data_IF_662557628816
#
_entry.id   IF_662557628816
#
_cell.length_a   1.000
_cell.length_b   1.000
_cell.length_c   1.000
_cell.angle_alpha   90.00
_cell.angle_beta   90.00
_cell.angle_gamma   90.00
#
_symmetry.space_group_name_H-M   'P 1'
#
loop_
_entity.id
_entity.type
_entity.pdbx_description
1 polymer ?
#
# COMPACT_ATOMS: atom_id res chain seq x y z
N UNK A 1 -15.75 -21.59 16.20
CA UNK A 1 -15.37 -20.35 16.52
C UNK A 1 -14.88 -19.63 14.81
N UNK A 2 -16.76 -18.82 14.98
CA UNK A 2 -16.49 -18.10 14.15
C UNK A 2 -15.48 -16.79 14.40
N UNK A 3 -14.34 -16.71 13.40
CA UNK A 3 -13.53 -15.83 13.97
C UNK A 3 -14.44 -14.90 12.91
N UNK A 4 -14.86 -13.37 13.81
CA UNK A 4 -15.88 -12.61 13.93
C UNK A 4 -14.56 -11.97 12.75
N UNK A 5 -14.46 -11.74 11.41
CA UNK A 5 -13.91 -11.68 10.03
C UNK A 5 -14.32 -10.04 10.12
N UNK A 6 -14.33 -9.19 10.89
CA UNK A 6 -14.85 -7.82 11.43
C UNK A 6 -14.20 -7.29 9.62
N UNK A 7 -15.13 -6.89 8.73
CA UNK A 7 -14.57 -6.02 7.86
C UNK A 7 -13.46 -5.46 7.59
N UNK A 8 -12.16 -5.33 6.73
CA UNK A 8 -11.23 -4.38 7.22
C UNK A 8 -11.66 -3.06 7.14
N UNK A 9 -11.00 -2.15 7.99
CA UNK A 9 -11.31 -0.44 8.48
C UNK A 9 -9.87 -0.17 8.00
N UNK A 10 -9.89 1.07 7.75
CA UNK A 10 -9.24 2.21 7.63
C UNK A 10 -8.22 1.70 7.93
N UNK A 11 -8.29 1.89 9.83
CA UNK A 11 -7.00 1.82 10.68
C UNK A 11 -6.25 0.31 9.99
N UNK A 12 -6.77 -1.00 9.62
CA UNK A 12 -6.41 -2.31 9.05
C UNK A 12 -5.15 -1.50 8.01
N UNK A 13 -5.45 -1.14 7.20
CA UNK A 13 -4.94 0.00 6.27
C UNK A 13 -4.39 0.22 6.54
N UNK A 14 -4.47 1.60 7.51
CA UNK A 14 -3.00 2.29 7.81
C UNK A 14 -1.98 1.90 8.59
N UNK A 15 -2.36 0.30 9.42
CA UNK A 15 -1.43 -0.12 9.92
C UNK A 15 -0.01 -1.11 9.30
N UNK A 16 -1.16 -1.85 8.01
CA UNK A 16 -0.56 -2.81 7.22
C UNK A 16 0.26 -1.60 6.50
N UNK A 17 0.28 -0.07 6.07
CA UNK A 17 1.52 0.93 5.17
C UNK A 17 2.54 1.09 6.24
N UNK A 18 2.46 1.52 7.38
CA UNK A 18 3.12 1.99 8.33
C UNK A 18 3.91 0.52 9.30
N UNK A 19 4.13 -0.76 8.41
CA UNK A 19 4.53 -2.19 8.61
C UNK A 19 5.81 -2.20 7.35
N UNK A 20 6.78 -1.56 8.00
CA UNK A 20 8.20 -1.33 6.87
C UNK A 20 8.72 -2.78 7.18
N UNK A 21 8.57 -3.33 8.49
CA UNK A 21 9.48 -5.05 8.60
C UNK A 21 8.14 -5.55 7.25
N UNK A 22 7.00 -5.57 7.06
CA UNK A 22 6.33 -6.49 6.25
C UNK A 22 6.63 -6.36 4.77
N UNK A 23 6.99 -4.51 4.30
CA UNK A 23 7.28 -4.68 3.26
C UNK A 23 8.70 -5.21 2.82
N UNK A 24 9.96 -4.43 3.89
CA UNK A 24 11.08 -4.92 3.53
C UNK A 24 11.34 -6.48 3.28
N UNK A 25 10.18 -6.96 4.05
CA UNK A 25 10.20 -8.86 3.53
C UNK A 25 9.72 -9.37 2.83
N UNK A 26 8.62 -8.41 2.28
CA UNK A 26 7.88 -8.68 0.92
C UNK A 26 6.92 -7.76 0.36
N UNK A 27 7.49 -7.30 -0.39
CA UNK A 27 7.27 -6.12 -0.97
C UNK A 27 5.77 -5.74 -1.97
N UNK A 28 6.31 -6.84 -2.91
CA UNK A 28 4.91 -7.42 -3.36
C UNK A 28 3.53 -7.75 -3.36
N UNK A 29 3.95 -8.55 -1.80
CA UNK A 29 2.77 -8.77 -0.97
C UNK A 29 2.45 -7.78 -0.13
N UNK A 30 2.84 -6.75 0.17
CA UNK A 30 2.33 -5.75 1.15
C UNK A 30 1.43 -4.65 0.22
N UNK A 31 2.29 -4.72 -0.90
CA UNK A 31 1.35 -3.69 -1.98
C UNK A 31 0.48 -4.30 -2.21
N UNK A 32 0.08 -5.99 -2.98
CA UNK A 32 -1.01 -6.26 -3.13
C UNK A 32 -2.07 -6.24 -1.75
N UNK A 33 -1.86 -7.04 -0.88
CA UNK A 33 -2.70 -6.51 0.43
C UNK A 33 -3.60 -5.01 0.44
N UNK A 34 -2.31 -4.08 0.32
CA UNK A 34 -2.81 -2.72 0.61
C UNK A 34 -3.91 -2.59 -0.54
N UNK A 35 -4.05 -2.94 -1.51
CA UNK A 35 -4.82 -2.68 -2.53
C UNK A 35 -5.95 -3.20 -2.25
N UNK A 36 -5.58 -4.91 -1.76
CA UNK A 36 -6.85 -5.82 -1.29
C UNK A 36 -7.81 -4.92 -0.42
N UNK A 37 -7.23 -4.34 0.26
CA UNK A 37 -7.90 -3.58 1.83
C UNK A 37 -8.88 -2.68 1.16
N UNK A 38 -7.43 -1.20 0.33
CA UNK A 38 -8.57 -0.59 -0.46
C UNK A 38 -10.01 -0.76 -0.84
N UNK A 39 -9.41 -1.74 -1.63
CA UNK A 39 -10.89 -2.15 -2.71
C UNK A 39 -12.04 -2.65 -1.73
N UNK A 40 -11.45 -3.44 -0.46
CA UNK A 40 -13.00 -3.99 0.51
C UNK A 40 -13.41 -2.28 1.31
N UNK A 41 -12.84 -1.65 1.54
CA UNK A 41 -12.92 -0.60 2.05
C UNK A 41 -14.03 0.23 1.44
N UNK A 42 -13.91 0.46 -0.03
CA UNK A 42 -14.66 1.11 -1.29
C UNK A 42 -16.15 0.27 -1.30
N UNK A 43 -15.88 -1.14 -1.28
CA UNK A 43 -17.26 -2.04 -1.67
C UNK A 43 -17.85 -1.91 -0.63
N UNK A 44 -16.98 -1.58 0.77
CA UNK A 44 -18.06 -1.90 2.10
C UNK A 44 -18.96 -0.46 2.22
N UNK A 45 -18.40 0.74 1.46
CA UNK A 45 -18.55 2.15 1.53
C UNK A 45 -17.92 2.98 2.77
N UNK A 46 -16.60 2.24 3.30
CA UNK A 46 -16.41 2.92 4.74
C UNK A 46 -15.38 4.23 3.64
N UNK A 47 -15.01 4.23 2.47
CA UNK A 47 -14.58 4.92 1.67
C UNK A 47 -14.59 5.42 0.67
N UNK A 48 -14.98 6.88 -0.35
CA UNK A 48 -15.13 7.35 -1.10
C UNK A 48 -14.33 6.72 -2.29
N UNK A 49 -14.48 6.83 -3.58
CA UNK A 49 -13.94 7.03 -4.52
C UNK A 49 -12.23 7.73 -4.75
N UNK A 50 -12.66 8.96 -4.08
CA UNK A 50 -11.55 10.20 -4.07
C UNK A 50 -10.52 9.27 -2.74
N UNK A 51 -10.97 8.81 -1.87
CA UNK A 51 -10.25 8.35 -0.82
C UNK A 51 -9.66 7.06 -1.13
N UNK A 52 -10.41 6.21 -2.06
CA UNK A 52 -9.70 5.12 -2.51
C UNK A 52 -8.55 5.72 -3.14
N UNK A 53 -8.99 6.00 -4.45
CA UNK A 53 -7.66 6.69 -5.60
C UNK A 53 -6.60 7.06 -4.55
N UNK A 54 -6.32 7.78 -3.35
CA UNK A 54 -5.53 8.50 -2.38
C UNK A 54 -4.76 7.32 -1.94
N UNK A 55 -5.26 6.15 -1.97
CA UNK A 55 -4.93 5.38 -0.84
C UNK A 55 -4.13 3.60 -1.63
N UNK A 56 -4.52 3.86 -3.02
CA UNK A 56 -3.85 3.29 -4.11
C UNK A 56 -2.72 4.26 -4.27
N UNK A 57 -2.91 5.47 -4.81
CA UNK A 57 -1.35 6.12 -4.91
C UNK A 57 -0.54 6.18 -4.10
N UNK A 58 -0.87 5.67 -2.44
CA UNK A 58 0.58 6.30 -1.51
C UNK A 58 1.29 4.46 -1.57
N UNK A 59 0.38 3.78 -1.74
CA UNK A 59 0.29 1.98 -1.94
C UNK A 59 1.51 2.25 -2.88
N UNK A 60 1.32 2.80 -4.40
CA UNK A 60 2.02 2.55 -5.49
C UNK A 60 3.34 3.34 -5.53
N UNK A 61 3.12 4.53 -4.42
CA UNK A 61 4.67 5.49 -4.41
C UNK A 61 5.48 4.77 -3.27
N UNK A 62 4.96 3.90 -2.38
CA UNK A 62 5.58 3.00 -1.44
C UNK A 62 5.93 1.68 -2.41
N UNK A 63 5.67 1.36 -3.21
CA UNK A 63 6.20 0.46 -3.84
C UNK A 63 7.34 0.62 -4.92
N UNK A 64 6.74 1.43 -5.53
CA UNK A 64 8.20 2.25 -6.28
C UNK A 64 9.31 2.80 -5.42
N UNK A 65 9.17 2.90 -4.52
CA UNK A 65 10.54 3.61 -3.91
C UNK A 65 11.10 2.34 -2.73
N UNK A 66 10.57 0.78 -2.89
CA UNK A 66 10.84 -0.26 -3.06
C UNK A 66 12.40 -0.33 -3.16
N UNK A 67 13.72 -0.92 -2.42
CA UNK A 67 14.93 -1.33 -2.53
C UNK A 67 15.21 -2.01 -3.74
N UNK A 68 14.44 -2.59 -4.26
CA UNK A 68 14.99 -3.54 -5.98
C UNK A 68 15.00 -2.14 -6.93
N UNK A 69 13.94 -0.90 -7.02
CA UNK A 69 13.42 -0.15 -7.97
C UNK A 69 14.75 1.44 -7.80
N UNK A 70 15.60 1.66 -6.61
CA UNK A 70 16.63 2.72 -6.06
C UNK A 70 17.89 2.17 -7.10
N UNK A 71 18.11 1.33 -7.76
CA UNK A 71 19.80 0.81 -8.57
C UNK A 71 19.20 1.83 -9.81
N UNK A 72 17.82 2.42 -10.46
CA UNK A 72 17.45 3.10 -11.95
C UNK A 72 17.35 4.48 -11.99
N UNK A 73 17.47 5.43 -10.69
CA UNK A 73 17.63 6.72 -9.75
C UNK A 73 19.19 7.39 -9.45
N UNK A 74 19.93 6.83 -10.07
CA UNK A 74 21.41 7.21 -9.91
C UNK A 74 21.34 8.20 -11.32
N UNK A 75 21.41 7.53 -12.55
CA UNK A 75 21.15 8.51 -13.78
C UNK A 75 20.84 9.45 -14.38
N UNK A 76 20.08 10.30 -14.03
CA UNK A 76 19.56 11.77 -14.51
C UNK A 76 19.79 12.69 -13.60
N UNK A 77 21.12 12.93 -12.94
CA UNK A 77 21.51 14.23 -12.37
C UNK A 77 22.55 14.84 -13.94
N UNK A 78 22.46 15.36 -14.98
CA UNK A 78 23.64 16.18 -16.01
C UNK A 78 23.33 17.18 -14.96
N UNK A 79 24.32 17.12 -14.26
CA UNK A 79 25.23 18.41 -13.75
C UNK A 79 26.69 17.63 -13.70
N UNK A 80 26.99 17.92 -15.22
CA UNK A 80 28.46 17.72 -15.91
C UNK A 80 28.91 18.61 -16.93
#
# INVERSE_FOLDING_TARGET
MSDDLQPPDMTTWQRLFDDQTYWQQSPDAHYFDLQRIADDLLGQGAIDLEQWQILRAKADDLHKDSPAINVTRELDDPEA
#
